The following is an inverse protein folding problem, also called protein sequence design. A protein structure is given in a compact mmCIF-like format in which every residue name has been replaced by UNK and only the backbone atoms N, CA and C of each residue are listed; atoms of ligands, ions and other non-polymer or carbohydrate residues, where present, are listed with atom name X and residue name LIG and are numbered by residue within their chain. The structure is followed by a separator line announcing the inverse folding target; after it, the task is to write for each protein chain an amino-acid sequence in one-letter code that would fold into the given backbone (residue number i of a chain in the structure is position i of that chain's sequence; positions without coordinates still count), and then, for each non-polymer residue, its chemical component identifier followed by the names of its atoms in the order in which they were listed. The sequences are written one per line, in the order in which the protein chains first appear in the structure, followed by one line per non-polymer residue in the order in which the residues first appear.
data_IF_728597851158
#
_entry.id   IF_728597851158
#
_cell.length_a   1.000
_cell.length_b   1.000
_cell.length_c   1.000
_cell.angle_alpha   90.00
_cell.angle_beta   90.00
_cell.angle_gamma   90.00
#
_symmetry.space_group_name_H-M   'P 1'
#
loop_
_entity.id
_entity.type
_entity.pdbx_description
1 polymer ?
#
# COMPACT_ATOMS: atom_id res chain seq x y z
N UNK A 1 -2.55 -3.19 4.46
CA UNK A 1 -3.88 -2.07 4.17
C UNK A 1 -4.77 -3.07 3.09
N UNK A 2 -4.64 -3.58 2.30
CA UNK A 2 -5.52 -4.43 1.32
C UNK A 2 -7.11 -5.12 2.39
N UNK A 3 -6.16 -6.11 2.97
CA UNK A 3 -6.84 -6.97 4.06
C UNK A 3 -7.17 -6.47 5.04
N UNK A 4 -7.11 -4.96 5.43
CA UNK A 4 -8.17 -4.50 6.90
C UNK A 4 -9.84 -3.69 6.10
N UNK A 5 -9.54 -3.83 4.60
CA UNK A 5 -10.85 -4.23 4.00
C UNK A 5 -11.42 -5.30 3.44
N UNK A 6 -10.50 -6.21 3.29
CA UNK A 6 -11.00 -7.24 2.49
C UNK A 6 -10.34 -8.53 3.37
N UNK A 7 -10.89 -9.02 4.45
CA UNK A 7 -9.72 -9.96 4.95
C UNK A 7 -9.49 -11.23 4.13
N UNK A 8 -10.68 -11.51 4.01
CA UNK A 8 -10.38 -12.97 3.24
C UNK A 8 -10.52 -12.68 1.19
N UNK A 9 -9.05 -12.78 0.62
CA UNK A 9 -8.39 -12.50 -0.37
C UNK A 9 -8.08 -13.80 -0.71
N UNK A 10 -8.80 -14.48 -1.64
CA UNK A 10 -8.83 -15.40 -2.59
C UNK A 10 -7.90 -16.20 -3.77
N UNK A 11 -7.73 -14.83 -4.44
CA UNK A 11 -6.76 -14.82 -5.64
C UNK A 11 -6.31 -13.46 -6.04
N UNK A 12 -4.81 -13.48 -6.80
CA UNK A 12 -4.32 -12.24 -7.06
C UNK A 12 -4.22 -12.66 -8.30
N UNK A 13 -3.81 -11.09 -9.23
CA UNK A 13 -3.73 -11.07 -10.53
C UNK A 13 -2.65 -10.01 -10.54
N UNK A 14 -1.33 -9.64 -10.81
CA UNK A 14 -0.11 -8.97 -11.06
C UNK A 14 -0.06 -8.73 -12.66
N UNK A 15 0.86 -7.47 -12.79
CA UNK A 15 1.63 -7.28 -13.74
C UNK A 15 2.68 -6.19 -13.77
N UNK A 16 3.90 -6.37 -13.85
CA UNK A 16 5.18 -5.47 -13.59
C UNK A 16 5.35 -5.58 -14.70
N UNK A 17 6.38 -4.11 -14.54
CA UNK A 17 7.09 -3.96 -15.56
C UNK A 17 8.87 -3.20 -14.80
N UNK A 18 9.80 -2.43 -15.81
CA UNK A 18 10.69 -2.06 -15.52
C UNK A 18 11.15 -1.12 -16.50
N UNK A 19 11.03 0.46 -15.73
CA UNK A 19 11.11 1.26 -17.00
C UNK A 19 12.42 2.53 -16.24
N UNK A 20 12.30 2.06 -14.63
CA UNK A 20 13.45 3.20 -13.84
C UNK A 20 14.48 3.04 -13.60
N UNK A 21 14.96 1.31 -13.27
CA UNK A 21 15.95 0.99 -12.46
C UNK A 21 16.69 -0.29 -12.83
N UNK A 22 17.54 -0.53 -13.58
CA UNK A 22 18.15 -1.45 -14.50
C UNK A 22 18.75 -2.77 -13.29
N UNK A 23 19.24 -2.15 -12.11
CA UNK A 23 18.98 -3.06 -10.88
C UNK A 23 18.40 -3.75 -10.57
N UNK A 24 16.91 -3.61 -10.72
CA UNK A 24 15.61 -4.37 -10.21
C UNK A 24 15.87 -5.38 -11.15
N UNK A 25 15.88 -4.83 -12.30
CA UNK A 25 15.31 -5.75 -13.37
C UNK A 25 16.75 -6.88 -13.16
N UNK A 26 17.79 -6.83 -12.78
CA UNK A 26 19.09 -7.58 -12.59
C UNK A 26 18.30 -8.63 -11.44
N UNK A 27 17.86 -8.24 -10.60
CA UNK A 27 17.29 -8.88 -9.30
C UNK A 27 16.26 -9.82 -9.88
N UNK A 28 15.39 -9.94 -11.01
CA UNK A 28 14.30 -10.51 -11.85
C UNK A 28 13.09 -9.76 -10.98
N UNK A 29 13.16 -8.51 -10.49
CA UNK A 29 11.98 -7.90 -9.88
C UNK A 29 11.32 -6.87 -10.97
N UNK A 30 10.40 -6.51 -10.08
CA UNK A 30 9.72 -4.97 -10.74
C UNK A 30 9.93 -4.12 -10.09
N UNK A 31 9.87 -2.45 -10.91
CA UNK A 31 10.12 -1.07 -10.38
C UNK A 31 8.42 -0.98 -10.57
N UNK A 32 7.95 -1.39 -11.45
CA UNK A 32 6.29 -0.71 -11.20
C UNK A 32 5.82 -2.14 -11.39
N UNK A 33 4.44 -2.35 -10.73
CA UNK A 33 3.52 -3.21 -10.40
C UNK A 33 1.88 -2.40 -10.11
N UNK A 34 1.17 -3.32 -10.70
CA UNK A 34 -0.21 -3.13 -10.75
C UNK A 34 -0.82 -4.62 -10.15
N UNK A 35 -1.24 -4.63 -9.12
CA UNK A 35 -1.88 -6.09 -8.38
C UNK A 35 -3.10 -6.10 -8.22
N UNK A 36 -3.74 -7.18 -8.87
CA UNK A 36 -5.53 -7.04 -8.46
C UNK A 36 -5.92 -7.97 -7.91
N UNK A 37 -6.76 -7.63 -6.42
CA UNK A 37 -7.12 -8.98 -5.46
C UNK A 37 -8.64 -9.18 -5.09
N UNK A 38 -8.79 -10.41 -5.58
CA UNK A 38 -10.03 -10.88 -5.18
C UNK A 38 -10.84 -11.34 -4.14
N UNK A 39 -11.81 -10.69 -3.38
CA UNK A 39 -12.30 -11.36 -1.81
C UNK A 39 -13.01 -12.20 -2.49
N UNK A 40 -13.52 -13.29 -1.48
CA UNK A 40 -14.04 -14.38 -1.16
C UNK A 40 -15.62 -13.89 -1.36
N UNK A 41 -16.26 -12.60 -1.27
CA UNK A 41 -17.92 -11.98 -1.67
C UNK A 41 -17.88 -11.24 -2.63
N UNK A 42 -16.58 -11.51 -3.71
CA UNK A 42 -16.86 -10.74 -4.76
C UNK A 42 -15.80 -8.97 -4.99
N UNK A 43 -15.42 -8.83 -3.74
CA UNK A 43 -14.98 -7.46 -3.36
C UNK A 43 -13.66 -7.40 -4.62
N UNK A 44 -13.03 -6.58 -5.00
CA UNK A 44 -12.31 -6.47 -6.00
C UNK A 44 -11.11 -5.17 -5.40
N UNK A 45 -9.92 -5.60 -5.10
CA UNK A 45 -9.11 -4.28 -4.42
C UNK A 45 -7.73 -3.83 -5.81
N UNK A 46 -7.38 -2.87 -6.16
CA UNK A 46 -5.97 -2.65 -6.91
C UNK A 46 -5.12 -1.85 -6.30
N UNK A 47 -4.02 -2.16 -6.36
CA UNK A 47 -3.00 -2.01 -5.54
C UNK A 47 -1.80 -1.23 -6.98
N UNK A 48 -1.44 -0.42 -6.54
CA UNK A 48 -0.72 0.42 -7.74
C UNK A 48 0.77 0.98 -6.70
N UNK A 49 1.95 0.02 -7.41
CA UNK A 49 3.37 0.39 -6.63
C UNK A 49 4.17 1.20 -7.69
N UNK A 50 4.80 2.06 -7.73
CA UNK A 50 5.84 2.34 -8.16
C UNK A 50 6.97 2.50 -7.71
N UNK A 51 8.57 2.70 -7.73
CA UNK A 51 9.44 2.52 -6.74
C UNK A 51 10.29 3.97 -7.14
N UNK A 52 9.60 4.65 -8.22
CA UNK A 52 10.08 6.05 -8.82
C UNK A 52 8.37 6.82 -8.70
N UNK A 53 8.56 7.92 -7.77
CA UNK A 53 7.52 8.89 -7.65
C UNK A 53 8.01 10.22 -7.70
N UNK A 54 8.13 10.97 -8.87
CA UNK A 54 9.19 12.33 -8.86
C UNK A 54 8.65 13.79 -7.78
N UNK A 55 7.69 13.57 -7.35
CA UNK A 55 6.92 14.35 -6.27
C UNK A 55 6.82 13.79 -5.31
N UNK A 56 7.25 12.86 -4.80
CA UNK A 56 7.72 12.49 -3.30
C UNK A 56 7.12 11.22 -3.04
N UNK A 57 7.13 10.70 -1.65
CA UNK A 57 6.57 9.41 -1.27
C UNK A 57 5.05 9.58 -1.64
N UNK A 58 4.50 8.70 -1.80
CA UNK A 58 2.96 9.26 -2.67
C UNK A 58 2.43 7.75 -1.64
N UNK A 59 1.52 7.91 -1.11
CA UNK A 59 0.17 6.71 -0.06
C UNK A 59 -1.34 7.15 -0.64
N UNK A 60 -2.25 6.54 -1.19
CA UNK A 60 -3.44 7.22 -1.42
C UNK A 60 -4.34 5.51 -0.81
N UNK A 61 -5.53 5.88 -0.88
CA UNK A 61 -6.41 4.76 0.02
C UNK A 61 -7.20 5.46 -0.68
N UNK A 62 -8.62 4.56 -1.70
CA UNK A 62 -9.76 5.41 -1.85
C UNK A 62 -10.53 3.71 -1.48
N UNK A 63 -11.33 3.39 -0.77
CA UNK A 63 -12.68 2.69 -0.78
C UNK A 63 -14.03 2.74 -1.10
N UNK A 64 -14.37 2.33 -2.03
CA UNK A 64 -15.96 2.69 -2.67
C UNK A 64 -16.83 1.33 -2.56
N UNK A 65 -18.29 2.14 -1.53
CA UNK A 65 -19.21 1.12 -1.69
C UNK A 65 -20.95 1.54 -2.10
N UNK A 66 -21.42 0.53 -1.68
CA UNK A 66 -22.68 1.13 -1.90
C UNK A 66 -23.71 2.06 -1.17
N UNK A 67 -22.64 2.55 -0.06
CA UNK A 67 -23.31 3.50 0.44
C UNK A 67 -22.46 4.63 0.67
N UNK A 68 -21.31 4.75 -0.13
CA UNK A 68 -20.53 5.97 -0.59
C UNK A 68 -18.92 5.89 -0.80
N UNK A 69 -18.21 6.43 -0.54
CA UNK A 69 -16.62 6.45 -0.70
C UNK A 69 -15.84 7.27 0.59
N UNK A 70 -15.02 6.68 1.01
CA UNK A 70 -13.46 7.00 1.58
C UNK A 70 -12.77 7.49 0.93
N UNK A 71 -11.96 8.77 1.01
CA UNK A 71 -10.78 9.04 0.34
C UNK A 71 -9.39 9.33 1.48
N UNK A 72 -8.25 8.98 1.36
CA UNK A 72 -7.46 8.87 2.30
C UNK A 72 -6.69 9.40 0.70
N UNK A 73 -6.44 11.00 1.53
CA UNK A 73 -5.21 11.31 0.35
C UNK A 73 -3.84 11.35 0.89
N UNK A 74 -2.83 11.54 0.19
CA UNK A 74 -1.23 11.33 0.68
C UNK A 74 -1.05 12.61 1.60
N UNK A 75 -0.58 12.74 2.63
CA UNK A 75 -0.23 13.44 3.87
C UNK A 75 1.01 14.83 3.02
N UNK A 76 0.54 15.73 3.65
CA UNK A 76 1.36 17.00 3.09
C UNK A 76 1.90 17.69 4.27
N UNK A 77 3.12 18.55 4.31
CA UNK A 77 3.06 19.05 4.99
C UNK A 77 2.93 20.62 5.82
N UNK A 78 1.88 20.75 5.09
CA UNK A 78 1.28 21.99 5.59
C UNK A 78 -0.22 22.25 4.71
N UNK A 79 -1.14 22.76 5.26
CA UNK A 79 -2.49 22.93 4.53
C UNK A 79 -2.46 23.87 3.49
N UNK A 80 -1.24 24.71 3.49
CA UNK A 80 -0.90 26.21 2.24
C UNK A 80 -1.31 25.47 1.09
N UNK A 81 -2.03 26.49 0.49
CA UNK A 81 -2.69 26.44 -1.14
C UNK A 81 -1.84 27.88 -1.25
N UNK A 82 -0.91 27.74 -2.80
CA UNK A 82 -0.77 29.18 -3.46
C UNK A 82 -1.35 29.75 -4.46
N UNK A 83 -1.88 30.66 -5.11
CA UNK A 83 -2.46 31.06 -6.12
C UNK A 83 -1.43 32.04 -6.77
N UNK A 84 -0.93 31.86 -8.33
CA UNK A 84 0.10 33.12 -8.90
C UNK A 84 -0.73 32.94 -10.35
N UNK A 85 0.04 33.89 -11.15
CA UNK A 85 -0.30 34.10 -12.59
C UNK A 85 -0.03 32.22 -12.98
N UNK A 86 1.74 31.60 -12.21
CA UNK A 86 1.92 30.39 -12.64
C UNK A 86 1.60 29.20 -12.22
N UNK A 87 0.06 29.26 -11.42
CA UNK A 87 -0.47 28.17 -10.43
C UNK A 87 -1.46 28.00 -10.09
N UNK A 88 -1.91 27.15 -9.81
CA UNK A 88 -3.24 27.62 -8.88
C UNK A 88 -3.40 26.44 -8.32
N UNK A 89 -3.28 26.50 -6.52
CA UNK A 89 -3.42 25.33 -5.96
C UNK A 89 -2.22 24.31 -5.74
N UNK A 90 -1.43 25.26 -5.91
CA UNK A 90 -0.06 24.57 -5.33
C UNK A 90 0.48 24.80 -4.37
N UNK A 91 0.44 23.50 -4.04
CA UNK A 91 0.93 22.67 -2.60
C UNK A 91 2.34 22.57 -2.31
N UNK A 92 2.40 22.43 -0.89
CA UNK A 92 3.35 21.92 -0.43
C UNK A 92 4.15 20.39 -1.22
N UNK A 93 5.16 20.16 -1.19
CA UNK A 93 5.55 18.95 -1.84
C UNK A 93 4.97 18.14 -0.79
N UNK A 94 4.78 16.36 -1.03
CA UNK A 94 5.04 15.48 -0.36
C UNK A 94 6.04 15.04 0.10
N UNK A 95 6.25 14.30 1.56
CA UNK A 95 7.17 13.92 2.17
C UNK A 95 8.19 13.34 1.17
N UNK A 96 9.57 13.36 1.16
CA UNK A 96 10.59 12.95 0.18
C UNK A 96 10.67 11.53 1.11
N UNK A 97 10.59 10.95 1.93
CA UNK A 97 11.18 9.64 2.23
C UNK A 97 9.94 8.48 2.92
N UNK A 98 10.12 7.36 3.35
CA UNK A 98 9.10 6.64 4.22
C UNK A 98 9.55 6.92 5.95
N UNK A 99 10.56 7.49 6.27
CA UNK A 99 11.17 7.96 7.44
C UNK A 99 9.86 8.75 7.91
N UNK A 100 9.99 10.23 7.17
CA UNK A 100 9.49 11.35 7.27
C UNK A 100 7.71 10.74 7.46
N UNK A 101 7.22 10.50 6.32
CA UNK A 101 5.76 9.84 5.97
C UNK A 101 5.15 9.06 7.60
N UNK A 102 6.06 7.78 7.71
CA UNK A 102 5.31 7.26 8.81
C UNK A 102 6.42 7.87 9.85
N UNK A 103 7.02 8.07 10.67
CA UNK A 103 7.22 9.22 11.69
C UNK A 103 6.22 8.58 13.37
N UNK A 104 5.07 8.92 12.70
CA UNK A 104 4.07 8.62 13.58
C UNK A 104 3.41 7.70 13.94
N UNK A 105 3.67 7.14 12.67
CA UNK A 105 2.78 5.49 12.26
C UNK A 105 3.95 4.65 12.95
N UNK A 106 5.17 4.99 13.42
CA UNK A 106 6.33 4.21 14.00
C UNK A 106 6.01 4.02 15.87
N UNK A 107 5.86 5.30 16.17
CA UNK A 107 5.74 5.91 17.30
C UNK A 107 4.13 5.16 18.07
N UNK A 108 3.45 5.47 17.34
CA UNK A 108 1.76 4.68 17.60
C UNK A 108 1.90 3.27 17.49
N UNK A 109 3.07 2.48 16.43
CA UNK A 109 2.90 1.37 16.67
C UNK A 109 3.77 0.56 17.83
N UNK A 110 4.60 1.20 18.13
CA UNK A 110 5.55 1.09 19.28
C UNK A 110 4.69 1.37 20.72
N UNK A 111 4.12 2.51 20.74
CA UNK A 111 2.96 2.33 22.31
C UNK A 111 1.94 1.58 22.35
N UNK A 112 1.08 1.49 20.68
CA UNK A 112 0.17 0.25 21.32
C UNK A 112 0.92 -1.33 21.10
N UNK A 113 2.47 -1.62 21.05
CA UNK A 113 3.09 -2.86 21.44
C UNK A 113 3.33 -2.80 23.17
N UNK A 114 3.46 -1.20 23.30
CA UNK A 114 3.92 -1.45 25.01
C UNK A 114 2.47 -1.43 25.79
N UNK A 115 1.12 -1.03 25.12
CA UNK A 115 0.19 -1.14 25.82
C UNK A 115 -0.32 -2.24 25.91
N UNK A 116 -0.30 -3.11 25.03
CA UNK A 116 -0.70 -4.76 24.88
C UNK A 116 0.14 -5.64 26.03
N UNK A 117 1.25 -5.03 25.52
CA UNK A 117 2.28 -6.43 26.64
C UNK A 117 1.66 -6.16 28.40
N UNK A 118 1.36 -4.58 28.76
CA UNK A 118 1.06 -3.99 30.35
C UNK A 118 -0.44 -4.93 30.38
N UNK A 119 -0.94 -4.82 29.76
CA UNK A 119 -2.78 -4.81 29.69
C UNK A 119 -3.12 -6.11 29.17
N UNK A 120 -2.22 -7.15 28.41
CA UNK A 120 -2.29 -8.46 28.45
C UNK A 120 -3.18 -8.48 27.15
N UNK A 121 -3.33 -7.48 26.42
CA UNK A 121 -4.26 -7.31 24.85
C UNK A 121 -3.72 -7.89 23.93
N UNK A 122 -4.50 -8.32 22.94
CA UNK A 122 -3.61 -9.04 21.77
C UNK A 122 -3.49 -7.82 20.47
N UNK A 123 -2.31 -8.62 19.96
CA UNK A 123 -1.31 -7.64 19.63
C UNK A 123 -1.85 -7.71 17.98
N UNK A 124 -2.07 -6.57 17.51
CA UNK A 124 -2.80 -6.34 16.49
C UNK A 124 -1.89 -5.03 15.65
N UNK A 125 -1.14 -5.42 14.44
CA UNK A 125 -1.22 -6.50 13.74
C UNK A 125 -0.88 -7.95 14.13
N UNK A 126 -1.24 -9.12 14.40
CA UNK A 126 -0.30 -10.35 14.47
C UNK A 126 0.68 -10.98 13.26
N UNK A 127 1.28 -11.83 14.38
CA UNK A 127 1.95 -12.56 12.99
C UNK A 127 1.45 -13.20 12.08
N UNK A 128 0.34 -13.46 12.16
CA UNK A 128 -0.55 -14.30 11.43
C UNK A 128 -1.04 -13.39 10.32
N UNK A 129 -1.43 -11.91 10.64
CA UNK A 129 -1.74 -11.11 9.16
C UNK A 129 0.49 -10.62 8.50
N UNK A 130 0.72 -10.91 9.57
CA UNK A 130 2.24 -10.60 8.77
C UNK A 130 2.60 -11.75 7.59
N UNK A 131 2.01 -12.96 8.44
CA UNK A 131 2.62 -14.58 7.36
C UNK A 131 1.72 -14.15 6.55
N UNK A 132 -0.03 -13.97 6.08
CA UNK A 132 -0.60 -13.48 5.28
C UNK A 132 -0.44 -12.34 4.39
N UNK A 133 0.00 -11.65 4.49
CA UNK A 133 1.13 -10.28 3.66
C UNK A 133 1.78 -11.10 2.96
N UNK A 134 2.90 -11.76 3.43
CA UNK A 134 3.97 -12.02 2.40
C UNK A 134 3.35 -13.32 2.10
N UNK A 135 2.02 -13.92 1.93
CA UNK A 135 1.58 -14.75 0.99
C UNK A 135 1.29 -14.43 0.15
N UNK A 136 0.72 -12.97 0.05
CA UNK A 136 -0.16 -12.01 -1.14
C UNK A 136 0.88 -11.63 -1.88
N UNK A 137 2.16 -11.05 -0.89
CA UNK A 137 3.16 -10.26 -2.16
C UNK A 137 3.76 -11.94 -3.02
N UNK A 138 4.37 -12.98 -2.21
CA UNK A 138 4.45 -14.28 -2.95
C UNK A 138 3.97 -14.38 -4.40
N UNK A 139 2.46 -14.55 -4.07
CA UNK A 139 1.18 -14.78 -5.35
C UNK A 139 1.47 -13.85 -5.88
N UNK A 140 1.95 -11.98 -5.71
CA UNK A 140 1.99 -11.53 -6.70
C UNK A 140 3.04 -11.44 -7.41
N UNK A 141 3.98 -11.56 -7.23
CA UNK A 141 5.36 -12.05 -7.64
C UNK A 141 5.15 -13.38 -8.58
N UNK A 142 4.45 -14.48 -8.18
CA UNK A 142 4.22 -15.51 -9.34
C UNK A 142 3.29 -15.06 -10.40
N UNK A 143 2.29 -14.60 -9.98
CA UNK A 143 1.30 -14.10 -11.09
C UNK A 143 1.71 -13.24 -11.74
N UNK A 144 2.75 -11.74 -11.37
CA UNK A 144 3.55 -11.13 -12.48
C UNK A 144 4.48 -11.78 -13.87
N UNK A 145 5.04 -12.78 -13.21
CA UNK A 145 6.16 -13.75 -13.81
C UNK A 145 5.69 -15.07 -14.59
N UNK A 146 4.22 -15.11 -14.20
CA UNK A 146 3.85 -16.48 -15.12
C UNK A 146 2.46 -15.49 -16.04
N UNK A 147 2.02 -14.61 -15.48
CA UNK A 147 0.99 -13.94 -16.33
C UNK A 147 -0.19 -14.64 -15.88
N UNK A 148 -0.50 -15.43 -14.72
CA UNK A 148 -2.01 -15.92 -14.65
C UNK A 148 -2.31 -15.55 -12.86
N UNK A 149 -3.84 -15.37 -13.24
CA UNK A 149 -4.22 -15.59 -11.12
C UNK A 149 -3.73 -16.64 -10.92
N UNK A 150 -3.23 -16.29 -9.28
CA UNK A 150 -3.02 -16.74 -8.14
C UNK A 150 -3.74 -17.40 -7.04
N UNK A 151 -4.36 -18.37 -6.95
CA UNK A 151 -5.35 -18.85 -5.88
C UNK A 151 -4.43 -18.34 -4.65
N UNK A 152 -5.20 -18.52 -3.47
CA UNK A 152 -4.55 -18.03 -1.96
C UNK A 152 -5.12 -18.65 -0.94
N UNK A 153 -4.62 -19.11 -0.28
CA UNK A 153 -5.57 -19.55 1.33
C UNK A 153 -4.43 -18.85 2.22
N UNK A 154 -5.53 -17.98 2.83
CA UNK A 154 -4.73 -16.82 3.95
C UNK A 154 -5.07 -18.18 5.90
#
# INVERSE_FOLDING_TARGET
MARFFVPNIVSVSAVGSNSFCDYIQAESDFDNVTVTLRGAEGEIVTIVNSRHASFGYDQRIEAFGSEGMLVASNVQANSVRSYSAKSVEATAPYPNFFLERYALAYERELQAFGEGILDGAPKNPSFDDGRAALLLADAALESAKSGRAVAVRL
#
